data_IF_658872303035
#
_entry.id   IF_658872303035
#
_cell.length_a   1.000
_cell.length_b   1.000
_cell.length_c   1.000
_cell.angle_alpha   90.00
_cell.angle_beta   90.00
_cell.angle_gamma   90.00
#
_symmetry.space_group_name_H-M   'P 1'
#
loop_
_entity.id
_entity.type
_entity.pdbx_description
1 polymer ?
#
# COMPACT_ATOMS: atom_id res chain seq x y z
N UNK A 1 11.36 19.50 6.14
CA UNK A 1 12.79 18.47 6.19
C UNK A 1 12.38 17.04 6.49
N UNK A 2 13.00 16.41 5.55
CA UNK A 2 12.43 14.48 4.99
C UNK A 2 14.55 14.14 5.27
N UNK A 3 14.06 13.00 6.52
CA UNK A 3 15.39 12.40 6.77
C UNK A 3 14.73 10.84 6.39
N UNK A 4 14.80 9.98 5.49
CA UNK A 4 14.28 8.69 5.04
C UNK A 4 14.33 7.52 6.08
N UNK A 5 16.20 8.16 6.38
CA UNK A 5 17.08 6.53 7.05
C UNK A 5 16.84 7.05 8.55
N UNK A 6 16.24 8.30 8.33
CA UNK A 6 17.04 8.55 10.30
C UNK A 6 16.49 7.83 11.36
N UNK A 7 17.81 7.77 12.04
CA UNK A 7 17.86 6.36 13.38
C UNK A 7 16.38 6.44 14.05
N UNK A 8 15.87 5.16 14.43
CA UNK A 8 14.81 5.16 15.32
C UNK A 8 14.85 5.18 16.81
N UNK A 9 14.26 5.73 17.20
CA UNK A 9 14.21 5.68 18.89
C UNK A 9 14.47 4.46 19.83
N UNK A 10 15.49 4.65 20.70
CA UNK A 10 15.39 3.29 21.57
C UNK A 10 13.64 2.78 21.89
N UNK A 11 13.66 1.63 21.62
CA UNK A 11 12.20 1.15 21.99
C UNK A 11 11.22 1.27 20.98
N UNK A 12 11.24 1.62 19.84
CA UNK A 12 10.60 1.52 18.88
C UNK A 12 10.63 0.32 17.65
N UNK A 13 9.72 -0.10 17.07
CA UNK A 13 9.68 -1.02 16.60
C UNK A 13 10.52 -0.76 14.73
N UNK A 14 11.07 -1.59 14.11
CA UNK A 14 11.39 -1.48 13.10
C UNK A 14 10.51 -0.95 11.72
N UNK A 15 10.32 -0.25 10.57
CA UNK A 15 9.93 -0.20 9.85
C UNK A 15 9.44 -1.76 8.73
N UNK A 16 7.97 -1.81 8.61
CA UNK A 16 7.61 -2.79 8.77
C UNK A 16 7.63 -3.14 7.11
N UNK A 17 8.31 -4.44 6.75
CA UNK A 17 8.57 -4.78 5.34
C UNK A 17 7.05 -5.79 4.72
N UNK A 18 6.58 -5.10 3.08
CA UNK A 18 5.27 -5.14 2.55
C UNK A 18 5.93 -6.39 1.46
N UNK A 19 5.58 -7.32 1.50
CA UNK A 19 5.82 -8.24 0.66
C UNK A 19 4.74 -8.70 -0.55
N UNK A 20 5.06 -8.21 -1.87
CA UNK A 20 3.77 -8.25 -2.86
C UNK A 20 4.72 -9.74 -3.64
N UNK A 21 5.00 -10.45 -3.76
CA UNK A 21 5.68 -11.63 -4.58
C UNK A 21 4.18 -12.15 -4.78
N UNK A 22 3.26 -12.31 -3.52
CA UNK A 22 2.35 -13.77 -3.80
C UNK A 22 1.04 -12.56 -4.95
N UNK A 23 1.30 -10.79 -4.87
CA UNK A 23 0.75 -10.70 -6.04
C UNK A 23 0.92 -10.72 -7.71
N UNK A 24 2.42 -10.33 -7.17
CA UNK A 24 3.03 -10.50 -8.65
C UNK A 24 4.04 -9.05 -8.59
N UNK A 25 3.22 -7.93 -8.64
CA UNK A 25 4.13 -6.82 -8.66
C UNK A 25 3.35 -5.70 -7.38
N UNK A 26 4.27 -4.83 -7.13
CA UNK A 26 3.81 -3.86 -6.03
C UNK A 26 2.53 -2.89 -6.61
N UNK A 27 1.60 -3.33 -5.99
CA UNK A 27 -0.01 -2.22 -6.22
C UNK A 27 0.50 -0.80 -6.10
N UNK A 28 0.62 0.17 -7.06
CA UNK A 28 0.80 1.44 -7.39
C UNK A 28 -0.67 1.92 -8.30
N UNK A 29 -1.08 3.59 -8.07
CA UNK A 29 -1.19 4.05 -9.12
C UNK A 29 -1.12 3.93 -10.99
N UNK A 30 -2.19 3.42 -11.44
CA UNK A 30 -2.04 3.74 -13.18
C UNK A 30 -1.47 4.97 -13.77
N UNK A 31 -2.39 6.07 -12.97
CA UNK A 31 -1.88 6.91 -13.58
C UNK A 31 -0.54 8.00 -12.93
N UNK A 32 -0.31 8.31 -11.65
CA UNK A 32 0.27 8.93 -10.96
C UNK A 32 1.23 7.87 -10.62
N UNK A 33 1.59 6.74 -10.59
CA UNK A 33 2.59 5.49 -9.99
C UNK A 33 2.91 5.87 -8.63
N UNK A 34 1.74 6.83 -7.44
CA UNK A 34 1.72 6.41 -6.44
C UNK A 34 1.60 5.00 -5.95
N UNK A 35 2.52 4.70 -4.56
CA UNK A 35 2.46 3.41 -3.77
C UNK A 35 0.76 3.69 -2.90
N UNK A 36 0.79 1.97 -2.86
CA UNK A 36 -0.66 2.27 -1.93
C UNK A 36 -0.16 2.73 -0.35
N UNK A 37 -1.19 3.11 -0.02
CA UNK A 37 -1.11 3.62 1.44
C UNK A 37 -2.14 4.18 2.02
N UNK A 38 -2.82 4.02 3.19
CA UNK A 38 -3.98 4.44 4.27
C UNK A 38 -4.57 5.06 3.72
N UNK A 39 -4.51 6.38 3.27
CA UNK A 39 -5.37 7.04 2.21
C UNK A 39 -6.04 7.17 1.28
N UNK A 40 -6.08 6.22 0.60
CA UNK A 40 -6.75 5.30 -1.02
C UNK A 40 -8.29 5.45 -0.16
N UNK A 41 -9.18 5.69 -1.16
CA UNK A 41 -10.66 5.44 -1.00
C UNK A 41 -10.62 4.70 -1.22
N UNK A 42 -11.60 3.24 -0.90
CA UNK A 42 -12.19 1.95 -1.09
C UNK A 42 -13.47 2.69 -1.83
N UNK A 43 -13.62 1.78 -2.83
CA UNK A 43 -14.86 1.48 -3.64
C UNK A 43 -15.32 0.49 -4.10
N UNK A 44 -16.96 0.25 -4.58
CA UNK A 44 -17.47 -1.09 -4.98
C UNK A 44 -17.01 -2.54 -4.51
N UNK A 45 -17.12 -2.32 -3.01
CA UNK A 45 -16.78 -3.16 -1.75
C UNK A 45 -15.08 -3.75 -2.30
N UNK A 46 -14.67 -3.02 -2.35
CA UNK A 46 -12.79 -3.07 -2.27
C UNK A 46 -12.37 -4.14 -3.80
N UNK A 47 -13.55 -4.12 -4.83
CA UNK A 47 -13.03 -3.61 -6.48
C UNK A 47 -12.59 -2.87 -6.60
N UNK A 48 -12.47 -1.38 -6.26
CA UNK A 48 -11.69 -0.58 -6.85
C UNK A 48 -11.37 0.43 -5.58
N UNK A 49 -10.21 1.45 -6.22
CA UNK A 49 -9.75 2.42 -5.05
C UNK A 49 -9.70 3.89 -5.59
N UNK A 50 -9.60 4.63 -4.96
CA UNK A 50 -9.10 6.13 -5.64
C UNK A 50 -8.20 6.38 -5.03
N UNK A 51 -7.50 6.45 -5.98
CA UNK A 51 -6.02 7.44 -5.45
C UNK A 51 -6.15 9.06 -4.70
N UNK A 52 -5.30 8.58 -3.99
CA UNK A 52 -5.52 10.36 -2.72
C UNK A 52 -4.49 11.39 -3.40
N UNK A 53 -3.39 10.67 -4.11
CA UNK A 53 -2.79 11.86 -4.74
C UNK A 53 -3.50 12.62 -5.37
N UNK A 54 -3.89 11.57 -6.64
CA UNK A 54 -4.29 12.35 -8.24
C UNK A 54 -5.63 12.12 -8.61
N UNK A 55 -6.54 11.10 -7.63
CA UNK A 55 -8.10 11.28 -7.68
C UNK A 55 -8.04 10.11 -9.01
N UNK A 56 -7.39 9.55 -9.81
CA UNK A 56 -7.44 8.59 -10.56
C UNK A 56 -8.25 7.50 -9.57
N UNK A 57 -9.34 6.59 -10.48
CA UNK A 57 -9.75 5.46 -10.00
C UNK A 57 -9.48 4.27 -10.56
N UNK A 58 -8.40 3.54 -9.72
CA UNK A 58 -7.83 1.85 -10.17
C UNK A 58 -8.91 0.93 -9.58
N UNK A 59 -8.87 -0.42 -10.62
CA UNK A 59 -9.22 -1.60 -10.39
C UNK A 59 -8.25 -2.43 -9.23
N UNK A 60 -9.03 -3.29 -8.56
CA UNK A 60 -8.16 -3.95 -7.31
C UNK A 60 -7.93 -4.89 -8.27
N UNK A 61 -5.76 -5.48 -7.87
CA UNK A 61 -6.16 -6.81 -8.23
C UNK A 61 -6.77 -8.06 -7.70
N UNK A 62 -6.96 -8.88 -7.94
CA UNK A 62 -7.91 -9.89 -7.55
C UNK A 62 -7.32 -10.71 -6.43
N UNK A 63 -5.47 -10.87 -6.27
CA UNK A 63 -4.73 -11.39 -5.62
C UNK A 63 -4.77 -10.48 -4.18
N UNK A 64 -5.03 -9.28 -4.62
CA UNK A 64 -5.66 -8.15 -3.24
C UNK A 64 -6.22 -7.73 -3.14
N UNK A 65 -7.58 -8.67 -3.33
CA UNK A 65 -8.65 -8.04 -2.90
C UNK A 65 -9.15 -8.52 -1.37
N UNK A 66 -10.08 -7.57 -1.08
CA UNK A 66 -10.80 -7.77 0.48
C UNK A 66 -11.98 -7.15 0.36
N UNK A 67 -13.13 -7.72 0.99
CA UNK A 67 -14.03 -6.77 1.36
C UNK A 67 -14.17 -5.45 1.91
N UNK A 68 -15.02 -4.60 2.19
CA UNK A 68 -14.87 -3.37 2.94
C UNK A 68 -15.88 -4.53 4.38
N UNK A 69 -15.58 -3.03 5.47
CA UNK A 69 -16.15 -3.00 6.57
C UNK A 69 -17.90 -2.22 6.16
N UNK A 70 -18.57 -2.15 7.46
CA UNK A 70 -19.33 -1.35 7.45
C UNK A 70 -19.32 0.48 7.09
N UNK A 71 -17.44 0.54 7.55
CA UNK A 71 -17.23 1.92 7.86
C UNK A 71 -16.45 2.05 6.30
N UNK A 72 -16.44 1.02 5.30
CA UNK A 72 -16.05 1.49 4.38
C UNK A 72 -14.73 1.08 3.68
N UNK A 73 -13.71 0.65 5.20
CA UNK A 73 -12.82 0.37 5.29
C UNK A 73 -12.08 -1.29 5.03
N UNK A 74 -11.27 -1.80 4.05
CA UNK A 74 -10.65 -2.69 4.24
C UNK A 74 -11.12 -3.76 5.42
N UNK A 75 -11.63 -4.99 5.25
CA UNK A 75 -11.70 -5.91 6.48
C UNK A 75 -10.16 -6.04 6.93
N UNK A 76 -9.24 -6.16 6.10
CA UNK A 76 -7.51 -6.45 6.37
C UNK A 76 -6.66 -5.46 6.80
N UNK A 77 -7.57 -4.42 6.82
CA UNK A 77 -6.78 -3.21 6.76
C UNK A 77 -5.07 -3.39 7.92
N UNK A 78 -5.36 -3.94 9.01
CA UNK A 78 -4.68 -4.00 10.37
C UNK A 78 -3.66 -5.14 10.06
N UNK A 79 -3.68 -6.02 8.81
CA UNK A 79 -3.16 -7.25 9.26
C UNK A 79 -1.88 -6.75 7.25
N UNK A 80 -2.22 -5.59 7.05
CA UNK A 80 -1.47 -5.45 6.13
C UNK A 80 -0.74 -4.04 6.38
N UNK A 81 0.75 -3.84 6.41
CA UNK A 81 1.10 -2.44 6.91
C UNK A 81 0.84 -1.09 6.23
N UNK A 82 0.61 -1.19 4.88
CA UNK A 82 0.74 -0.52 3.59
C UNK A 82 -0.52 0.06 3.90
N UNK A 83 -1.65 -0.42 4.39
CA UNK A 83 -2.46 0.14 4.60
C UNK A 83 -3.27 0.74 6.26
N UNK A 84 -2.30 0.62 7.09
CA UNK A 84 -2.00 1.33 8.33
C UNK A 84 -1.06 2.01 9.46
N UNK A 85 0.03 1.86 8.31
CA UNK A 85 1.28 2.03 8.32
C UNK A 85 1.66 3.37 7.81
N UNK A 86 1.72 4.53 8.67
CA UNK A 86 2.51 5.84 7.93
C UNK A 86 4.01 5.54 7.19
N UNK A 87 4.93 4.46 7.56
CA UNK A 87 5.98 4.21 6.63
C UNK A 87 6.19 2.60 6.87
N UNK A 88 6.80 2.44 5.77
CA UNK A 88 6.42 0.64 5.33
C UNK A 88 7.58 0.63 4.18
N UNK A 89 8.79 -0.65 3.96
CA UNK A 89 9.27 -0.85 3.24
C UNK A 89 8.79 -1.80 1.97
N UNK A 90 9.19 -1.50 1.16
CA UNK A 90 9.04 -3.04 0.07
C UNK A 90 9.51 -3.59 -0.49
N UNK A 91 9.82 -4.55 -0.48
CA UNK A 91 10.18 -5.56 -1.35
C UNK A 91 10.13 -5.63 -3.04
N UNK A 92 11.31 -4.96 -3.24
CA UNK A 92 11.08 -4.70 -4.55
C UNK A 92 11.29 -5.70 -5.74
N UNK A 93 10.46 -6.37 -6.20
CA UNK A 93 10.52 -7.24 -7.38
C UNK A 93 12.16 -6.93 -8.39
N UNK A 94 11.90 -8.05 -9.00
CA UNK A 94 12.87 -7.92 -10.35
C UNK A 94 12.74 -6.89 -11.44
N UNK A 95 11.35 -6.48 -11.30
CA UNK A 95 11.12 -5.28 -12.36
C UNK A 95 12.12 -3.79 -11.86
N UNK A 96 12.28 -3.96 -10.65
CA UNK A 96 13.25 -2.51 -10.35
C UNK A 96 14.54 -3.17 -10.51
N UNK A 97 15.27 -3.74 -11.00
CA UNK A 97 16.55 -4.10 -10.24
C UNK A 97 16.93 -3.96 -12.21
N UNK A 98 18.54 -3.11 -11.91
CA UNK A 98 19.17 -2.62 -13.17
C UNK A 98 19.54 -3.79 -13.58
N UNK A 99 19.18 -3.66 -15.31
CA UNK A 99 20.30 -4.91 -16.16
C UNK A 99 21.30 -4.40 -16.66
#
# INVERSE_FOLDING_TARGET
VIQPLAPLPPGMDDVPTVNFSSVGTIIRCKACRTYMNPYVQWEANGRRWTCNSCGHSNQTNDAYFSSLDESGKRMDRYQRPELCSGAVEYIAPGEYMVR
#
